data_IF_142666696441
#
_entry.id   IF_142666696441
#
_cell.length_a   1.000
_cell.length_b   1.000
_cell.length_c   1.000
_cell.angle_alpha   90.00
_cell.angle_beta   90.00
_cell.angle_gamma   90.00
#
_symmetry.space_group_name_H-M   'P 1'
#
loop_
_entity.id
_entity.type
_entity.pdbx_description
1 polymer ?
#
# COMPACT_ATOMS: atom_id res chain seq x y z
N UNK A 1 11.69 -25.87 11.51
CA UNK A 1 12.93 -25.43 10.31
C UNK A 1 13.58 -26.69 10.10
N UNK A 2 14.15 -27.28 10.66
CA UNK A 2 14.79 -28.51 10.59
C UNK A 2 14.21 -29.40 9.57
N UNK A 3 13.03 -29.56 9.54
CA UNK A 3 12.08 -30.84 8.36
C UNK A 3 11.93 -29.73 7.47
N UNK A 4 11.93 -28.58 7.19
CA UNK A 4 11.76 -27.55 5.91
C UNK A 4 13.52 -27.71 5.42
N UNK A 5 14.50 -27.54 6.38
CA UNK A 5 15.82 -27.45 5.46
C UNK A 5 16.07 -28.71 5.09
N UNK A 6 15.51 -30.31 5.72
CA UNK A 6 15.82 -31.31 4.77
C UNK A 6 15.10 -31.85 3.37
N UNK A 7 14.21 -30.85 2.98
CA UNK A 7 13.71 -31.25 1.55
C UNK A 7 14.29 -30.79 0.42
N UNK A 8 13.72 -30.86 -0.55
CA UNK A 8 14.42 -30.27 -1.76
C UNK A 8 14.53 -29.11 -2.02
N UNK A 9 15.42 -28.35 -2.60
CA UNK A 9 15.63 -26.97 -2.77
C UNK A 9 15.00 -26.54 -2.83
N UNK A 10 13.53 -26.62 -4.30
CA UNK A 10 12.81 -26.13 -4.53
C UNK A 10 11.66 -26.33 -3.39
N UNK A 11 11.44 -27.02 -2.87
CA UNK A 11 10.55 -27.18 -1.68
C UNK A 11 10.77 -26.54 -0.18
N UNK A 12 12.17 -26.02 -0.09
CA UNK A 12 12.88 -25.44 0.66
C UNK A 12 12.27 -23.89 -0.30
N UNK A 13 12.60 -23.63 -0.74
CA UNK A 13 12.48 -21.83 -0.91
C UNK A 13 11.04 -22.14 -1.17
N UNK A 14 10.02 -22.39 -1.91
CA UNK A 14 9.01 -22.64 -1.72
C UNK A 14 8.11 -22.52 -0.22
N UNK A 15 8.57 -23.69 0.78
CA UNK A 15 8.59 -23.48 2.43
C UNK A 15 8.58 -21.86 2.99
N UNK A 16 9.77 -21.29 2.79
CA UNK A 16 10.32 -20.02 2.71
C UNK A 16 9.39 -18.97 2.75
N UNK A 17 9.20 -18.91 1.64
CA UNK A 17 8.59 -17.73 0.65
C UNK A 17 6.86 -17.72 1.41
N UNK A 18 6.16 -18.88 1.80
CA UNK A 18 5.09 -18.92 2.14
C UNK A 18 4.87 -18.63 3.80
N UNK A 19 6.05 -19.03 4.38
CA UNK A 19 6.18 -18.71 5.96
C UNK A 19 6.51 -17.02 6.10
N UNK A 20 7.55 -16.60 4.89
CA UNK A 20 7.51 -15.05 5.27
C UNK A 20 6.07 -14.42 5.11
N UNK A 21 5.11 -15.13 3.96
CA UNK A 21 4.27 -14.42 4.13
C UNK A 21 2.92 -14.42 4.78
N UNK A 22 2.62 -15.49 5.63
CA UNK A 22 2.47 -15.95 6.76
C UNK A 22 2.77 -14.79 8.37
N UNK A 23 3.72 -14.73 8.19
CA UNK A 23 4.29 -14.14 9.37
C UNK A 23 4.52 -12.39 8.84
N UNK A 24 4.61 -11.98 7.84
CA UNK A 24 4.60 -10.25 7.76
C UNK A 24 3.57 -9.92 7.15
N UNK A 25 2.73 -10.79 6.67
CA UNK A 25 1.39 -9.97 6.02
C UNK A 25 0.52 -9.29 6.73
N UNK A 26 -0.27 -7.67 6.75
CA UNK A 26 -0.50 -7.01 7.79
C UNK A 26 -2.41 -7.64 7.82
N UNK A 27 -2.88 -8.15 7.16
CA UNK A 27 -3.90 -9.12 7.55
C UNK A 27 -3.69 -10.55 6.66
N UNK A 28 -4.64 -11.62 7.20
CA UNK A 28 -4.60 -13.15 6.75
C UNK A 28 -4.98 -13.05 5.23
N UNK A 29 -4.50 -14.02 4.24
CA UNK A 29 -4.49 -14.33 3.30
C UNK A 29 -5.61 -14.61 2.96
N UNK A 30 -6.71 -14.74 1.76
CA UNK A 30 -7.43 -16.12 1.27
C UNK A 30 -5.96 -17.41 0.09
N UNK A 31 -6.47 -18.09 0.48
CA UNK A 31 -5.45 -18.89 -0.36
C UNK A 31 -4.85 -18.66 -1.87
N UNK A 32 -5.88 -17.84 -2.27
CA UNK A 32 -5.69 -17.56 -4.00
C UNK A 32 -4.89 -16.02 -3.66
N UNK A 33 -5.07 -15.51 -3.07
CA UNK A 33 -3.99 -14.65 -2.77
C UNK A 33 -2.13 -14.81 -2.51
N UNK A 34 -2.71 -15.94 -1.87
CA UNK A 34 -0.67 -16.18 -1.23
C UNK A 34 -0.06 -17.27 -2.78
N UNK A 35 -1.03 -17.92 -3.51
CA UNK A 35 -0.75 -18.95 -4.53
C UNK A 35 -0.62 -17.72 -5.76
N UNK A 36 -0.93 -16.42 -5.49
CA UNK A 36 -0.53 -15.22 -6.76
C UNK A 36 0.80 -14.68 -6.27
N UNK A 37 0.78 -14.43 -4.76
CA UNK A 37 2.21 -13.63 -4.26
C UNK A 37 3.22 -14.50 -4.62
N UNK A 38 3.25 -16.10 -4.99
CA UNK A 38 4.15 -16.79 -4.78
C UNK A 38 4.54 -16.75 -6.49
N UNK A 39 3.86 -16.86 -7.09
CA UNK A 39 4.25 -16.54 -8.71
C UNK A 39 4.28 -15.16 -9.56
N UNK A 40 4.31 -14.39 -8.87
CA UNK A 40 4.44 -13.15 -9.43
C UNK A 40 5.91 -12.83 -9.78
N UNK A 41 6.15 -12.30 -10.16
CA UNK A 41 7.92 -12.23 -10.55
C UNK A 41 8.14 -10.52 -11.04
N UNK A 42 9.25 -10.20 -10.61
CA UNK A 42 9.28 -9.00 -10.86
C UNK A 42 9.72 -8.84 -11.71
N UNK A 43 9.69 -8.08 -13.13
CA UNK A 43 9.95 -7.14 -14.25
C UNK A 43 8.87 -8.11 -15.02
N UNK A 44 8.30 -9.25 -14.72
CA UNK A 44 6.61 -9.71 -15.60
C UNK A 44 5.51 -8.93 -15.50
N UNK A 45 4.62 -8.80 -16.77
CA UNK A 45 3.82 -7.93 -16.65
C UNK A 45 2.53 -8.51 -17.15
N UNK A 46 2.25 -10.02 -16.42
CA UNK A 46 1.47 -11.22 -16.45
C UNK A 46 1.31 -12.25 -15.77
N UNK A 47 0.68 -12.83 -15.02
CA UNK A 47 0.81 -14.15 -14.02
C UNK A 47 0.50 -14.77 -15.22
N UNK A 48 1.48 -15.94 -14.90
CA UNK A 48 1.84 -17.33 -15.60
C UNK A 48 1.07 -18.09 -14.35
N UNK A 49 -0.44 -18.43 -14.74
CA UNK A 49 -1.21 -19.44 -13.90
C UNK A 49 -0.66 -20.69 -14.60
N UNK A 50 -0.42 -21.01 -15.20
CA UNK A 50 0.32 -22.44 -15.23
C UNK A 50 1.20 -23.56 -14.14
N UNK A 51 1.98 -22.09 -13.31
CA UNK A 51 2.64 -22.39 -12.35
C UNK A 51 2.28 -22.08 -11.14
N UNK A 52 1.26 -21.96 -10.74
CA UNK A 52 0.50 -21.99 -9.47
C UNK A 52 0.16 -22.74 -8.23
N UNK A 53 0.98 -22.97 -7.52
CA UNK A 53 1.04 -24.19 -6.55
C UNK A 53 0.21 -24.54 -6.18
N UNK A 54 -0.34 -25.98 -6.11
CA UNK A 54 -1.25 -26.34 -5.50
C UNK A 54 -1.42 -26.16 -3.80
N UNK A 55 -2.51 -26.22 -3.70
CA UNK A 55 -2.52 -25.90 -2.17
C UNK A 55 -2.30 -27.49 -1.00
N UNK A 56 -2.46 -28.11 -1.72
CA UNK A 56 -1.83 -29.97 -1.10
C UNK A 56 0.01 -29.30 -0.91
N UNK A 57 0.35 -28.90 -2.02
CA UNK A 57 1.57 -28.63 -1.84
C UNK A 57 2.55 -27.45 -0.93
N UNK A 58 1.51 -26.38 -0.51
CA UNK A 58 1.92 -25.08 0.24
C UNK A 58 1.40 -25.85 1.70
N UNK A 59 0.91 -27.13 2.34
CA UNK A 59 0.91 -27.70 3.24
C UNK A 59 1.10 -28.62 3.85
N UNK A 60 1.89 -29.50 2.96
CA UNK A 60 2.39 -30.51 2.96
C UNK A 60 3.90 -30.37 3.69
N UNK A 61 4.72 -29.83 3.13
CA UNK A 61 5.75 -29.22 3.73
C UNK A 61 5.88 -28.94 4.97
N UNK A 62 5.17 -28.37 5.84
CA UNK A 62 4.93 -27.91 7.05
C UNK A 62 4.58 -28.94 8.00
N UNK A 63 4.20 -29.89 7.59
CA UNK A 63 3.48 -30.90 9.06
C UNK A 63 2.76 -30.44 9.85
N UNK A 64 1.90 -29.85 9.55
CA UNK A 64 0.93 -28.70 10.02
C UNK A 64 1.10 -27.37 11.19
N UNK A 65 2.08 -27.35 10.82
CA UNK A 65 2.51 -26.07 10.92
C UNK A 65 1.80 -24.68 10.02
N UNK A 66 0.92 -24.87 8.93
CA UNK A 66 0.37 -24.46 8.06
C UNK A 66 -1.01 -25.03 8.20
N UNK A 67 -1.87 -24.25 8.12
CA UNK A 67 -3.41 -24.67 8.26
C UNK A 67 -4.32 -23.66 7.67
N UNK A 68 -5.47 -24.18 6.25
CA UNK A 68 -6.29 -23.60 5.51
C UNK A 68 -7.58 -23.93 6.20
N UNK A 69 -8.46 -22.78 6.49
CA UNK A 69 -9.69 -22.78 6.68
C UNK A 69 -10.32 -22.93 5.47
N UNK A 70 -11.29 -24.19 5.70
CA UNK A 70 -11.77 -24.05 4.28
C UNK A 70 -13.52 -23.67 4.01
N UNK A 71 -13.20 -23.14 5.07
CA UNK A 71 -14.59 -22.21 5.02
C UNK A 71 -14.15 -20.60 4.59
N UNK A 72 -14.01 -20.08 5.60
CA UNK A 72 -13.34 -18.76 5.10
C UNK A 72 -12.22 -18.79 3.91
N UNK A 73 -11.65 -19.74 3.33
CA UNK A 73 -10.81 -20.27 2.25
C UNK A 73 -9.14 -19.36 2.61
N UNK A 74 -8.69 -19.32 3.95
CA UNK A 74 -7.99 -18.11 4.95
C UNK A 74 -6.47 -19.72 5.03
N UNK A 75 -5.31 -19.15 4.69
CA UNK A 75 -4.17 -19.73 4.97
C UNK A 75 -3.56 -18.93 6.32
N UNK A 76 -2.81 -19.77 7.46
CA UNK A 76 -2.85 -19.02 8.42
C UNK A 76 -1.95 -20.55 9.24
N UNK A 77 -0.73 -20.04 10.20
CA UNK A 77 0.06 -20.39 11.34
C UNK A 77 -1.02 -21.04 11.83
N UNK A 78 -0.64 -22.73 12.39
CA UNK A 78 -1.99 -23.15 12.67
C UNK A 78 -2.23 -23.10 14.05
N UNK A 79 -0.78 -22.36 15.09
CA UNK A 79 -1.18 -21.67 16.27
C UNK A 79 -0.39 -20.34 16.61
N UNK A 80 -0.95 -19.70 17.57
CA UNK A 80 -0.82 -18.38 17.88
C UNK A 80 0.85 -18.76 18.34
N UNK A 81 1.31 -19.69 18.82
CA UNK A 81 2.78 -19.40 19.99
C UNK A 81 3.48 -19.77 18.30
N UNK A 82 3.26 -20.30 17.28
CA UNK A 82 4.20 -20.57 15.95
C UNK A 82 4.06 -18.55 15.18
N UNK A 83 3.38 -18.09 15.66
CA UNK A 83 3.49 -17.02 14.76
C UNK A 83 4.26 -15.88 15.67
N UNK A 84 3.80 -15.85 17.28
CA UNK A 84 4.82 -15.37 18.36
C UNK A 84 6.26 -15.91 17.69
N UNK A 85 6.67 -16.66 17.92
CA UNK A 85 7.76 -17.51 17.18
C UNK A 85 8.49 -16.62 16.14
N UNK A 86 8.01 -16.87 15.18
CA UNK A 86 8.39 -16.64 14.07
C UNK A 86 8.56 -15.14 13.90
N UNK A 87 7.53 -14.05 14.50
CA UNK A 87 7.83 -13.13 15.00
C UNK A 87 8.84 -12.35 16.15
N UNK A 88 9.35 -12.91 16.64
CA UNK A 88 10.38 -13.38 17.76
C UNK A 88 11.75 -13.04 16.75
N UNK A 89 11.64 -14.31 16.11
CA UNK A 89 12.75 -14.67 15.40
C UNK A 89 12.83 -14.09 13.77
N UNK A 90 11.99 -13.45 13.59
CA UNK A 90 11.31 -13.14 12.43
C UNK A 90 12.79 -12.31 11.22
N UNK A 91 14.12 -11.63 11.63
CA UNK A 91 14.61 -11.24 11.21
C UNK A 91 16.05 -12.29 10.71
N UNK A 92 16.12 -13.06 11.64
CA UNK A 92 16.34 -14.41 11.63
C UNK A 92 16.53 -15.08 10.41
N UNK A 93 15.20 -15.60 9.83
CA UNK A 93 14.80 -16.16 8.91
C UNK A 93 14.67 -15.74 7.93
N UNK A 94 14.18 -14.07 8.05
CA UNK A 94 13.20 -13.67 6.38
C UNK A 94 13.87 -12.09 6.74
N UNK A 95 15.02 -11.68 6.53
CA UNK A 95 15.56 -10.49 6.71
C UNK A 95 14.98 -9.49 5.64
N UNK A 96 14.87 -10.24 4.97
CA UNK A 96 14.09 -9.48 3.36
C UNK A 96 12.56 -9.20 3.31
N UNK A 97 11.72 -9.90 4.45
CA UNK A 97 10.31 -10.02 4.02
C UNK A 97 9.68 -9.33 3.76
N UNK A 98 9.40 -7.93 4.55
CA UNK A 98 8.97 -6.66 4.12
C UNK A 98 9.27 -6.14 2.43
N UNK A 99 10.67 -6.33 1.86
CA UNK A 99 10.59 -5.50 1.33
C UNK A 99 10.63 -6.32 -0.02
N UNK A 100 11.02 -7.94 0.21
CA UNK A 100 10.32 -8.98 -0.93
C UNK A 100 8.80 -9.04 -1.08
N UNK A 101 8.63 -9.28 0.12
CA UNK A 101 6.43 -8.76 0.23
C UNK A 101 5.97 -7.23 -0.90
N UNK A 102 6.43 -6.17 -0.59
CA UNK A 102 6.53 -4.79 -1.45
C UNK A 102 6.66 -5.31 -2.41
N UNK A 103 7.91 -5.65 -3.34
CA UNK A 103 8.12 -5.78 -4.44
C UNK A 103 7.42 -6.64 -5.28
N UNK A 104 7.07 -7.65 -4.63
CA UNK A 104 5.77 -8.94 -5.76
C UNK A 104 4.59 -8.12 -5.31
N UNK A 105 4.08 -7.08 -4.29
CA UNK A 105 2.69 -6.67 -4.48
C UNK A 105 2.92 -5.33 -5.56
N UNK A 106 3.91 -4.59 -5.86
CA UNK A 106 4.26 -3.62 -6.85
C UNK A 106 4.57 -3.94 -7.97
N UNK A 107 5.18 -5.20 -8.13
CA UNK A 107 5.33 -6.06 -9.38
C UNK A 107 4.22 -6.61 -10.06
N UNK A 108 3.07 -7.01 -9.04
CA UNK A 108 1.22 -7.37 -9.17
C UNK A 108 0.78 -6.05 -10.11
N UNK A 109 0.82 -4.56 -9.12
CA UNK A 109 0.12 -3.64 -9.62
C UNK A 109 0.09 -3.21 -11.26
N UNK A 110 1.61 -3.80 -11.53
CA UNK A 110 2.37 -3.27 -12.50
C UNK A 110 1.89 -3.87 -14.11
N UNK A 111 1.34 -4.57 -13.62
CA UNK A 111 0.16 -5.79 -14.60
C UNK A 111 -0.22 -5.19 -15.35
N UNK A 112 -0.29 -5.91 -17.17
CA UNK A 112 -1.12 -5.54 -17.93
C UNK A 112 -2.52 -4.90 -18.00
N UNK A 113 -3.01 -5.73 -16.98
CA UNK A 113 -4.65 -5.66 -16.65
C UNK A 113 -4.68 -4.27 -15.98
N UNK A 114 -4.06 -3.75 -15.26
CA UNK A 114 -4.45 -2.43 -14.48
C UNK A 114 -3.57 -1.35 -15.47
N UNK A 115 -3.15 -1.48 -16.63
CA UNK A 115 -2.96 -0.48 -17.07
C UNK A 115 -4.13 0.06 -18.46
N UNK A 116 -5.11 -0.57 -18.05
CA UNK A 116 -6.60 -0.08 -18.91
C UNK A 116 -7.30 0.75 -17.92
N UNK A 117 -6.33 1.28 -16.73
CA UNK A 117 -6.87 2.54 -15.95
C UNK A 117 -8.32 2.08 -15.37
N UNK A 118 -9.09 3.23 -14.73
CA UNK A 118 -10.11 3.17 -13.78
C UNK A 118 -11.63 2.47 -14.81
N UNK A 119 -12.14 1.55 -14.09
CA UNK A 119 -13.14 1.32 -14.42
C UNK A 119 -14.08 2.08 -14.43
N UNK A 120 -15.28 2.09 -14.98
CA UNK A 120 -16.51 2.66 -15.85
C UNK A 120 -17.86 2.67 -14.92
N UNK A 121 -18.07 1.28 -14.20
CA UNK A 121 -18.78 0.53 -13.76
C UNK A 121 -18.59 -0.36 -12.24
N UNK A 122 -19.76 -0.77 -11.62
CA UNK A 122 -19.40 -1.29 -10.44
C UNK A 122 -19.45 -2.47 -10.70
N UNK A 123 -19.85 -3.47 -11.98
CA UNK A 123 -20.09 -4.85 -12.54
C UNK A 123 -18.42 -4.88 -12.81
N UNK A 124 -17.59 -4.17 -13.68
CA UNK A 124 -16.55 -3.99 -14.27
C UNK A 124 -15.21 -4.16 -13.00
N UNK A 125 -15.60 -2.97 -11.73
CA UNK A 125 -14.36 -3.48 -10.61
C UNK A 125 -14.90 -4.48 -10.23
N UNK A 126 -16.05 -5.07 -10.08
CA UNK A 126 -16.31 -6.15 -9.19
C UNK A 126 -15.82 -7.39 -9.63
N UNK A 127 -15.56 -7.51 -11.26
CA UNK A 127 -14.50 -8.40 -11.58
C UNK A 127 -13.72 -8.25 -11.81
N UNK A 128 -12.55 -7.09 -12.00
CA UNK A 128 -11.12 -7.20 -11.60
C UNK A 128 -10.85 -7.43 -10.12
N UNK A 129 -11.71 -7.31 -9.13
CA UNK A 129 -11.63 -7.49 -7.82
C UNK A 129 -11.55 -9.47 -7.80
N UNK A 130 -12.44 -9.59 -8.36
CA UNK A 130 -12.53 -11.05 -8.42
C UNK A 130 -11.69 -12.51 -9.67
N UNK A 131 -11.32 -11.51 -10.64
CA UNK A 131 -10.25 -12.17 -11.96
C UNK A 131 -8.83 -11.83 -11.47
N UNK A 132 -8.54 -10.81 -10.30
CA UNK A 132 -7.28 -10.60 -9.68
C UNK A 132 -7.09 -10.59 -8.39
N UNK A 133 -7.10 -11.85 -7.67
CA UNK A 133 -7.36 -12.33 -6.03
C UNK A 133 -5.90 -11.24 -5.40
N UNK A 134 -5.14 -11.11 -5.32
CA UNK A 134 -3.85 -10.33 -4.73
C UNK A 134 -3.98 -9.05 -5.27
N UNK A 135 -5.19 -8.26 -5.61
CA UNK A 135 -4.98 -6.79 -6.56
C UNK A 135 -5.49 -6.29 -4.88
N UNK A 136 -6.57 -6.45 -3.85
CA UNK A 136 -7.18 -5.59 -3.01
C UNK A 136 -6.16 -5.46 -1.83
N UNK A 137 -5.40 -6.77 -1.86
CA UNK A 137 -4.44 -6.96 -0.48
C UNK A 137 -3.03 -6.33 -1.05
N UNK A 138 -2.66 -6.01 -2.59
CA UNK A 138 -1.38 -5.30 -3.07
C UNK A 138 -1.44 -3.54 -2.80
N UNK A 139 -2.83 -3.60 -3.53
CA UNK A 139 -3.29 -2.16 -3.26
C UNK A 139 -3.38 -1.15 -1.66
N UNK A 140 -3.69 -1.64 -1.10
CA UNK A 140 -4.18 -1.66 0.25
C UNK A 140 -2.74 -1.77 1.16
N UNK A 141 -1.46 -2.50 0.95
CA UNK A 141 -0.67 -2.87 1.80
C UNK A 141 0.25 -2.49 1.31
N UNK A 142 1.18 -2.32 0.14
CA UNK A 142 2.68 -2.61 -0.76
C UNK A 142 2.96 -0.94 -0.11
N UNK A 143 2.60 0.29 0.06
CA UNK A 143 3.46 1.34 0.38
C UNK A 143 3.69 1.35 2.02
N UNK A 144 2.83 0.60 2.88
CA UNK A 144 2.96 0.40 4.43
C UNK A 144 4.38 -0.17 4.24
N UNK A 145 4.74 -1.39 3.35
CA UNK A 145 5.65 -2.34 3.56
C UNK A 145 7.17 -0.97 3.34
N UNK A 146 6.73 -0.44 2.02
CA UNK A 146 7.67 0.47 1.36
C UNK A 146 8.21 1.62 2.12
N UNK A 147 7.18 2.09 3.16
CA UNK A 147 7.63 3.13 3.78
C UNK A 147 8.29 2.94 4.65
N UNK A 148 8.34 1.32 5.70
CA UNK A 148 9.54 1.24 6.71
C UNK A 148 10.53 0.06 5.51
N UNK A 149 10.71 0.08 4.43
CA UNK A 149 11.97 -0.81 3.94
C UNK A 149 12.98 1.06 4.01
N UNK A 150 14.00 -0.01 4.14
CA UNK A 150 15.61 1.15 4.24
C UNK A 150 16.02 1.92 3.08
N UNK A 151 15.78 0.88 1.82
CA UNK A 151 15.94 1.80 0.19
C UNK A 151 14.70 1.48 -0.16
N UNK A 152 14.59 2.66 -0.87
CA UNK A 152 13.42 2.57 -2.56
C UNK A 152 13.98 1.54 -3.62
N UNK A 153 12.73 0.86 -3.78
CA UNK A 153 13.47 -0.11 -4.66
C UNK A 153 12.33 0.63 -5.84
N UNK A 154 13.10 0.69 -6.89
CA UNK A 154 13.31 0.98 -8.88
C UNK A 154 12.13 0.70 -9.03
N UNK A 155 11.19 -0.59 -8.59
CA UNK A 155 10.08 -0.99 -9.27
C UNK A 155 8.88 -0.21 -8.57
N UNK A 156 9.02 0.45 -6.88
CA UNK A 156 8.19 1.46 -6.66
C UNK A 156 7.87 2.79 -7.32
N UNK A 157 9.43 3.20 -7.54
CA UNK A 157 9.59 4.55 -8.28
C UNK A 157 8.82 4.14 -10.00
N UNK A 158 9.25 3.22 -10.74
CA UNK A 158 8.31 3.29 -11.90
C UNK A 158 6.45 2.47 -11.63
N UNK A 159 6.04 2.14 -10.48
CA UNK A 159 4.66 1.89 -10.36
C UNK A 159 3.84 3.41 -10.31
N UNK A 160 4.78 4.69 -9.42
CA UNK A 160 4.59 6.14 -9.08
C UNK A 160 4.62 6.61 -10.42
N UNK A 161 5.33 6.46 -11.35
CA UNK A 161 5.19 7.35 -12.79
C UNK A 161 4.07 6.66 -13.42
N UNK A 162 3.44 5.38 -13.28
CA UNK A 162 2.42 4.71 -14.38
C UNK A 162 1.00 5.49 -13.64
N UNK A 163 0.67 6.46 -14.26
CA UNK A 163 -0.36 7.57 -13.81
C UNK A 163 -1.83 6.10 -14.19
N UNK A 164 -1.66 5.33 -14.82
CA UNK A 164 -2.88 3.89 -15.69
C UNK A 164 -2.52 2.94 -13.85
N UNK A 165 -1.87 2.64 -13.41
CA UNK A 165 -1.67 1.69 -12.75
C UNK A 165 -1.96 2.40 -11.04
N UNK A 166 -1.47 4.43 -10.87
CA UNK A 166 -1.30 4.79 -10.21
C UNK A 166 -2.90 4.29 -10.16
N UNK A 167 -4.28 5.25 -10.64
CA UNK A 167 -5.67 5.35 -11.00
C UNK A 167 -6.00 3.97 -10.36
N UNK A 168 -5.91 2.92 -11.27
CA UNK A 168 -6.66 1.46 -10.82
C UNK A 168 -6.05 1.48 -9.53
N UNK A 169 -5.18 1.80 -9.09
CA UNK A 169 -5.09 1.44 -7.24
C UNK A 169 -5.79 2.18 -6.58
N UNK A 170 -5.82 3.38 -6.81
CA UNK A 170 -6.64 3.97 -6.31
C UNK A 170 -7.99 3.95 -5.92
N UNK A 171 -8.95 3.29 -6.86
CA UNK A 171 -10.25 2.84 -7.33
C UNK A 171 -10.32 1.30 -5.84
N UNK A 172 -8.76 0.92 -5.69
CA UNK A 172 -9.28 -0.38 -4.52
C UNK A 172 -8.42 -0.11 -3.19
N UNK A 173 -8.55 1.39 -3.17
CA UNK A 173 -8.00 1.67 -1.74
C UNK A 173 -9.31 1.81 -0.80
N UNK A 174 -9.61 1.42 0.05
CA UNK A 174 -10.84 1.49 0.87
C UNK A 174 -10.95 2.29 2.21
N UNK A 175 -9.60 3.53 1.88
CA UNK A 175 -9.92 4.87 2.81
C UNK A 175 -10.62 5.72 1.93
N UNK A 176 -10.86 5.54 0.41
CA UNK A 176 -11.64 6.72 -0.51
C UNK A 176 -13.15 6.43 -0.79
N UNK A 177 -14.12 6.38 0.23
CA UNK A 177 -15.61 6.17 0.08
C UNK A 177 -16.55 7.00 0.31
N UNK A 178 -15.69 8.22 -0.14
CA UNK A 178 -17.04 9.46 0.08
C UNK A 178 -17.35 9.92 -1.21
N UNK A 179 -16.60 9.82 -2.06
CA UNK A 179 -17.02 10.47 -3.95
C UNK A 179 -16.98 9.00 -4.60
N UNK A 180 -17.91 8.65 -5.46
CA UNK A 180 -18.17 8.04 -6.08
C UNK A 180 -17.03 7.38 -6.89
N UNK A 181 -16.88 5.82 -6.79
CA UNK A 181 -16.51 4.61 -6.96
C UNK A 181 -15.28 5.01 -8.43
N UNK A 182 -16.34 5.66 -8.73
CA UNK A 182 -16.01 5.33 -10.28
C UNK A 182 -15.78 6.35 -11.07
N UNK A 183 -15.73 7.72 -10.34
CA UNK A 183 -15.01 9.36 -10.58
C UNK A 183 -13.16 8.42 -10.50
N UNK A 184 -12.69 8.71 -11.75
CA UNK A 184 -11.25 8.67 -11.23
C UNK A 184 -10.71 9.69 -10.55
N UNK A 185 -9.99 9.71 -9.39
CA UNK A 185 -9.33 10.78 -8.63
C UNK A 185 -8.09 11.66 -8.99
N UNK A 186 -8.12 11.27 -9.99
CA UNK A 186 -6.79 12.08 -10.62
C UNK A 186 -5.56 12.13 -10.01
N UNK A 187 -5.44 10.70 -9.09
CA UNK A 187 -4.38 10.95 -8.46
C UNK A 187 -2.85 10.67 -8.81
N UNK A 188 -1.83 11.43 -8.69
CA UNK A 188 -0.35 11.23 -8.97
C UNK A 188 0.26 10.34 -7.96
N UNK A 189 1.44 9.76 -8.72
CA UNK A 189 2.33 8.66 -7.92
C UNK A 189 2.49 9.89 -6.28
N UNK A 190 2.69 11.14 -6.71
CA UNK A 190 2.95 12.06 -5.58
C UNK A 190 2.10 12.07 -4.21
N UNK A 191 0.93 12.36 -4.70
CA UNK A 191 -0.19 11.89 -3.66
C UNK A 191 -0.08 10.76 -3.52
N UNK A 192 -0.07 9.34 -4.07
CA UNK A 192 -0.14 8.08 -3.77
C UNK A 192 1.38 8.43 -2.54
N UNK A 193 2.78 8.46 -2.81
CA UNK A 193 3.67 8.38 -2.00
C UNK A 193 3.63 9.13 -0.79
N UNK A 194 2.92 10.23 -1.16
CA UNK A 194 2.30 11.02 0.47
C UNK A 194 1.05 10.82 1.24
N UNK A 195 0.57 9.99 0.43
CA UNK A 195 -0.50 9.00 1.26
C UNK A 195 -0.55 7.67 2.55
N UNK A 196 0.66 7.35 1.74
CA UNK A 196 1.82 5.95 2.19
C UNK A 196 2.73 6.60 3.21
N UNK A 197 2.74 7.98 3.31
CA UNK A 197 4.10 8.11 4.51
C UNK A 197 5.57 7.84 3.37
N UNK A 198 5.87 7.70 2.42
CA UNK A 198 7.25 7.43 1.81
C UNK A 198 8.12 8.33 1.34
N UNK A 199 8.84 8.67 2.42
CA UNK A 199 9.23 10.30 2.49
C UNK A 199 10.19 9.97 1.00
N UNK A 200 11.25 8.78 1.05
CA UNK A 200 12.31 8.55 -0.10
C UNK A 200 11.16 8.64 -1.42
N UNK A 201 10.36 8.31 -2.15
CA UNK A 201 9.41 8.29 -2.96
C UNK A 201 9.22 9.93 -3.35
N UNK A 202 8.98 10.76 -1.66
CA UNK A 202 8.21 12.29 -2.22
C UNK A 202 9.37 12.76 -2.79
N UNK A 203 10.61 12.59 -1.34
CA UNK A 203 12.15 13.54 -2.19
C UNK A 203 12.19 13.30 -3.72
N UNK A 204 12.58 11.76 -4.14
CA UNK A 204 12.60 11.67 -5.79
C UNK A 204 12.18 12.13 -6.93
N UNK A 205 10.37 11.98 -6.41
CA UNK A 205 9.27 12.70 -7.04
C UNK A 205 9.62 13.87 -7.77
N UNK A 206 9.67 14.81 -6.43
CA UNK A 206 10.20 16.11 -6.47
C UNK A 206 11.52 16.57 -6.90
N UNK A 207 12.86 15.81 -7.10
CA UNK A 207 13.78 16.39 -7.54
C UNK A 207 13.39 15.67 -9.09
N UNK A 208 12.53 14.99 -9.75
CA UNK A 208 11.90 14.41 -11.14
C UNK A 208 11.75 15.81 -11.50
N UNK A 209 10.90 16.45 -10.62
CA UNK A 209 10.03 17.48 -11.48
C UNK A 209 8.46 17.67 -10.81
N UNK A 210 8.26 16.48 -9.76
CA UNK A 210 6.67 16.73 -9.78
C UNK A 210 6.41 17.39 -8.93
N UNK A 211 5.18 18.69 -9.07
CA UNK A 211 5.07 19.40 -8.35
C UNK A 211 4.16 19.06 -7.08
N UNK A 212 4.71 19.52 -6.11
CA UNK A 212 3.82 19.11 -4.93
C UNK A 212 2.70 20.40 -4.80
N UNK A 213 2.67 21.36 -5.52
CA UNK A 213 0.97 21.64 -5.79
C UNK A 213 0.15 21.00 -6.38
N UNK A 214 0.71 19.78 -7.19
CA UNK A 214 -0.32 19.56 -7.81
C UNK A 214 -1.37 19.11 -6.95
N UNK A 215 -2.55 18.86 -7.77
CA UNK A 215 -4.10 18.57 -7.52
C UNK A 215 -5.01 17.66 -7.89
N UNK A 216 -5.63 16.75 -7.00
CA UNK A 216 -6.71 15.64 -7.56
C UNK A 216 -8.03 16.05 -7.92
N UNK A 217 -8.46 15.33 -8.36
CA UNK A 217 -10.25 15.99 -8.23
C UNK A 217 -10.91 16.25 -7.69
N UNK A 218 -10.60 16.09 -6.38
CA UNK A 218 -11.46 16.80 -5.22
C UNK A 218 -10.55 17.82 -4.42
N UNK A 219 -9.42 18.56 -5.82
CA UNK A 219 -8.69 19.75 -5.09
C UNK A 219 -7.74 19.40 -4.05
N UNK A 220 -7.63 17.87 -3.37
CA UNK A 220 -6.57 17.92 -2.43
C UNK A 220 -5.05 17.57 -2.86
N UNK A 221 -3.88 18.28 -2.16
CA UNK A 221 -2.79 18.22 -2.73
C UNK A 221 -1.90 17.00 -1.77
N UNK A 222 -0.71 16.69 -2.14
CA UNK A 222 -0.17 15.64 -1.48
C UNK A 222 0.44 16.09 -0.23
N UNK A 223 0.24 17.57 0.23
CA UNK A 223 0.68 17.89 1.97
C UNK A 223 -0.91 17.38 2.28
N UNK A 224 -1.92 17.85 1.50
CA UNK A 224 -2.97 17.08 2.29
C UNK A 224 -3.45 15.77 2.83
N UNK A 225 -3.00 14.77 2.07
CA UNK A 225 -3.05 13.58 2.08
C UNK A 225 -1.90 13.24 3.13
N UNK A 226 -0.72 13.60 3.40
CA UNK A 226 0.35 13.34 4.15
C UNK A 226 -0.24 13.94 5.70
N UNK A 227 -1.16 14.66 5.73
CA UNK A 227 -1.63 15.57 6.87
C UNK A 227 -2.75 14.93 7.28
N UNK A 228 -3.29 14.48 6.24
CA UNK A 228 -5.00 13.59 7.13
C UNK A 228 -3.92 12.35 7.35
N UNK A 229 -2.80 11.49 6.94
CA UNK A 229 -3.14 10.26 7.29
C UNK A 229 -1.69 10.44 8.54
N UNK A 230 -1.16 11.36 9.00
CA UNK A 230 -0.14 11.53 10.13
C UNK A 230 0.77 11.59 10.05
N UNK A 231 1.40 11.36 8.71
CA UNK A 231 2.64 11.45 8.14
C UNK A 231 3.48 12.70 8.32
N UNK A 232 3.77 13.05 9.74
CA UNK A 232 4.74 14.39 10.22
C UNK A 232 6.22 14.28 9.25
N UNK A 233 6.73 13.08 8.84
CA UNK A 233 7.79 13.28 8.09
C UNK A 233 7.48 13.95 6.81
N UNK A 234 6.58 13.39 6.10
CA UNK A 234 6.13 14.20 4.81
C UNK A 234 5.64 15.32 4.75
N UNK A 235 4.89 15.56 5.74
CA UNK A 235 4.23 17.06 6.01
C UNK A 235 5.52 17.79 5.52
N UNK A 236 6.51 18.04 6.95
CA UNK A 236 7.34 18.55 7.12
C UNK A 236 8.59 18.41 5.63
N UNK A 237 8.48 17.61 4.85
CA UNK A 237 9.29 17.48 3.62
C UNK A 237 9.03 18.65 2.86
N UNK A 238 7.36 18.31 2.47
CA UNK A 238 6.75 18.68 1.50
C UNK A 238 6.22 20.43 1.84
N UNK A 239 6.75 21.09 3.24
CA UNK A 239 6.14 22.32 3.43
C UNK A 239 7.70 22.74 3.43
N UNK A 240 9.09 22.04 3.10
CA UNK A 240 10.41 22.57 2.51
C UNK A 240 10.34 23.08 1.22
N UNK A 241 9.17 22.74 0.34
CA UNK A 241 9.51 23.11 -0.65
C UNK A 241 8.77 24.29 -1.03
N UNK A 242 8.75 25.59 -2.00
CA UNK A 242 8.29 26.57 -2.28
C UNK A 242 6.78 26.34 -2.59
N UNK A 243 6.96 25.37 -3.87
CA UNK A 243 5.55 25.19 -4.12
C UNK A 243 4.37 24.68 -3.29
N UNK A 244 4.54 24.10 -2.53
CA UNK A 244 3.52 23.93 -1.20
C UNK A 244 2.73 24.69 -1.09
N UNK A 245 1.06 24.57 -1.00
CA UNK A 245 0.64 25.77 -0.37
C UNK A 245 0.22 25.21 0.92
N UNK A 246 0.48 25.68 2.06
CA UNK A 246 0.02 25.28 3.43
C UNK A 246 -1.28 25.42 3.51
N UNK A 247 -1.83 25.87 3.27
CA UNK A 247 -3.51 26.50 3.16
C UNK A 247 -4.39 26.02 2.04
N UNK A 248 -3.62 25.06 1.62
CA UNK A 248 -4.43 25.35 0.20
C UNK A 248 -5.99 23.95 0.25
N UNK A 249 -7.27 24.37 -0.16
CA UNK A 249 -8.53 24.33 -0.07
C UNK A 249 -8.73 23.34 -0.64
N UNK A 250 -9.49 21.83 -0.39
CA UNK A 250 -9.76 21.21 -1.34
C UNK A 250 -11.46 21.19 -1.38
N UNK A 251 -12.17 20.18 -2.03
CA UNK A 251 -13.61 20.38 -2.37
C UNK A 251 -14.70 20.98 -1.40
N UNK A 252 -14.04 20.57 0.26
CA UNK A 252 -14.92 20.83 1.22
C UNK A 252 -14.34 21.92 1.59
N UNK A 253 -13.92 22.87 1.62
CA UNK A 253 -13.45 24.02 1.72
C UNK A 253 -11.79 23.73 2.79
N UNK A 254 -11.93 22.07 3.19
CA UNK A 254 -10.66 21.52 3.92
C UNK A 254 -8.85 21.93 3.86
N UNK A 255 -8.59 22.46 4.93
CA UNK A 255 -7.20 22.43 4.52
C UNK A 255 -6.21 21.05 5.16
N UNK A 256 -5.41 21.14 5.27
CA UNK A 256 -4.35 20.50 5.71
C UNK A 256 -4.12 20.57 7.05
N UNK A 257 -4.28 21.31 7.45
CA UNK A 257 -4.51 21.51 8.99
C UNK A 257 -5.86 21.05 9.33
N UNK A 258 -6.82 21.02 9.13
CA UNK A 258 -8.27 20.52 9.06
C UNK A 258 -8.70 19.31 9.20
N UNK A 259 -7.64 18.72 7.78
CA UNK A 259 -7.83 17.37 8.06
C UNK A 259 -6.84 16.41 9.08
N UNK A 260 -5.83 17.04 9.15
CA UNK A 260 -5.10 16.57 10.13
C UNK A 260 -5.59 16.47 11.76
N UNK A 261 -6.30 18.05 12.17
CA UNK A 261 -6.84 17.77 13.10
C UNK A 261 -8.08 16.90 13.63
N UNK A 262 -8.80 16.99 12.12
CA UNK A 262 -10.09 16.29 12.23
C UNK A 262 -9.41 14.62 12.53
N UNK A 263 -8.44 14.18 12.27
CA UNK A 263 -8.10 12.71 12.14
C UNK A 263 -7.23 12.83 13.44
N UNK A 264 -6.71 13.46 14.33
CA UNK A 264 -6.04 13.73 15.99
C UNK A 264 -4.95 13.60 15.36
N UNK A 265 -4.25 13.66 14.70
CA UNK A 265 -2.43 13.93 14.39
C UNK A 265 -2.29 14.90 14.37
N UNK A 266 -1.55 15.22 15.75
CA UNK A 266 -1.26 16.04 16.98
C UNK A 266 0.07 16.81 16.43
N UNK A 267 1.11 15.40 15.97
CA UNK A 267 2.44 16.03 15.39
C UNK A 267 2.39 16.74 14.21
N UNK A 268 1.11 16.34 13.05
CA UNK A 268 1.40 17.31 11.93
C UNK A 268 0.72 18.45 11.97
N UNK A 269 -0.21 18.73 13.40
CA UNK A 269 -1.20 20.10 13.70
C UNK A 269 -0.10 20.73 14.17
N UNK A 270 0.98 20.43 15.08
CA UNK A 270 1.65 21.30 15.28
C UNK A 270 2.96 21.54 14.46
N UNK A 271 3.14 21.10 13.67
CA UNK A 271 4.14 21.23 12.54
C UNK A 271 3.87 22.23 11.56
N UNK A 272 2.30 22.14 11.05
CA UNK A 272 1.30 22.71 10.03
C UNK A 272 1.78 24.57 10.98
N UNK A 273 0.90 24.36 11.93
CA UNK A 273 0.86 25.67 13.03
C UNK A 273 1.85 26.51 12.92
N UNK A 274 3.38 25.89 13.31
CA UNK A 274 4.74 26.10 13.80
C UNK A 274 5.35 26.91 12.28
N UNK A 275 4.77 26.03 10.96
CA UNK A 275 4.97 26.84 9.98
C UNK A 275 3.53 27.72 9.30
N UNK A 276 3.09 28.54 10.07
CA UNK A 276 1.81 29.73 10.05
C UNK A 276 0.98 29.40 9.43
N UNK A 277 0.39 27.53 9.37
CA UNK A 277 -0.88 27.26 8.76
C UNK A 277 -1.92 28.54 9.38
N UNK A 278 -2.87 28.74 8.32
CA UNK A 278 -4.24 29.54 8.89
C UNK A 278 -5.16 28.54 9.84
N UNK A 279 -4.66 28.89 11.19
CA UNK A 279 -6.01 27.90 12.17
C UNK A 279 -7.48 28.89 11.80
N UNK A 280 -7.45 29.89 11.18
CA UNK A 280 -9.29 30.63 11.43
C UNK A 280 -9.35 29.86 9.96
N UNK A 281 -8.65 29.03 9.39
CA UNK A 281 -9.52 28.99 7.90
C UNK A 281 -11.05 27.84 8.21
N UNK A 282 -11.88 28.45 7.78
CA UNK A 282 -13.28 27.79 7.63
C UNK A 282 -13.51 26.84 6.43
N UNK A 283 -13.47 25.91 6.70
CA UNK A 283 -14.35 24.64 5.81
C UNK A 283 -15.57 25.55 5.34
N UNK A 284 -16.40 24.60 4.33
CA UNK A 284 -17.82 25.34 3.63
C UNK A 284 -19.11 25.19 4.56
N UNK A 285 -18.70 24.45 5.91
CA UNK A 285 -19.97 24.59 6.86
C UNK A 285 -19.33 26.08 8.13
N UNK A 286 -18.16 26.34 7.15
CA UNK A 286 -18.14 27.80 8.24
C UNK A 286 -17.11 27.00 9.81
N UNK A 287 -16.70 25.90 9.92
CA UNK A 287 -15.95 24.78 10.77
C UNK A 287 -14.62 25.83 10.80
N UNK A 288 -13.89 25.84 12.10
CA UNK A 288 -12.36 26.04 11.79
C UNK A 288 -11.52 24.75 12.44
N UNK A 289 -10.34 24.76 11.99
CA UNK A 289 -9.55 23.36 12.17
C UNK A 289 -9.24 22.97 13.92
N UNK A 290 -9.53 24.31 14.47
CA UNK A 290 -9.37 23.91 15.65
C UNK A 290 -10.32 23.35 16.89
N UNK A 291 -12.03 23.21 16.37
CA UNK A 291 -13.15 23.20 17.43
C UNK A 291 -13.57 22.17 17.96
#
# INVERSE_FOLDING_TARGET
>A
MKRIMSQTLAARELAKQVLSWLTFTKRPLITLELRYALVVEVGQYKLDEENLPQIENMVAVYAGLVVVDRQRKKVRLAHYTTQQYFKGEANQWFPDADFDIMRICVAYLLFSVFQGGPYQTDAAFANRLQSNPLYDYAANNWGHYARNASTLSPEVIQFLHSEMAVEALVQALRGFDQYSPHAPRQMTGLHLAAYFGISPAVDELVRQGHKPSVKDKCNRTPLTYAAEQGHDSVVNLLLGIDTADINSKDEDGSTPLSRAAANGHEACVKLLLERHADSNSKDENGQTSLH
#
